data_IF_752182640620
#
_entry.id   IF_752182640620
#
_cell.length_a   1.000
_cell.length_b   1.000
_cell.length_c   1.000
_cell.angle_alpha   90.00
_cell.angle_beta   90.00
_cell.angle_gamma   90.00
#
_symmetry.space_group_name_H-M   'P 1'
#
loop_
_entity.id
_entity.type
_entity.pdbx_description
1 polymer ?
#
# COMPACT_ATOMS: atom_id res chain seq x y z
N UNK A 1 -18.13 18.01 2.43
CA UNK A 1 -16.35 18.09 2.15
C UNK A 1 -15.23 18.33 3.63
N UNK A 2 -15.48 16.99 4.25
CA UNK A 2 -14.22 16.40 5.23
C UNK A 2 -13.07 17.44 4.86
N UNK A 3 -12.50 18.50 5.47
CA UNK A 3 -11.39 19.32 5.66
C UNK A 3 -10.17 18.15 6.40
N UNK A 4 -9.07 18.41 5.91
CA UNK A 4 -8.12 18.13 6.57
C UNK A 4 -7.96 18.56 8.37
N UNK A 5 -7.92 16.97 8.55
CA UNK A 5 -8.49 16.61 10.29
C UNK A 5 -7.53 15.63 10.53
N UNK A 6 -7.08 15.58 12.11
CA UNK A 6 -6.68 14.62 12.63
C UNK A 6 -7.36 13.90 13.76
N UNK A 7 -7.39 12.86 14.55
CA UNK A 7 -8.17 12.53 15.53
C UNK A 7 -7.54 13.23 16.49
N UNK A 8 -7.72 13.51 17.48
CA UNK A 8 -7.83 13.82 18.77
C UNK A 8 -7.73 12.66 20.36
N UNK A 9 -9.41 12.61 20.02
CA UNK A 9 -9.59 11.24 21.29
C UNK A 9 -10.66 10.33 21.10
N UNK A 10 -10.97 9.79 21.33
CA UNK A 10 -12.72 9.00 21.15
C UNK A 10 -13.28 9.29 22.64
N UNK A 11 -14.51 10.06 22.14
CA UNK A 11 -15.29 10.53 23.84
C UNK A 11 -16.24 8.50 24.05
N UNK A 12 -16.40 8.78 25.61
CA UNK A 12 -16.89 7.41 25.78
C UNK A 12 -17.83 8.20 26.99
N UNK A 13 -18.92 7.40 26.60
CA UNK A 13 -19.86 7.18 28.34
C UNK A 13 -19.35 7.00 29.25
N UNK A 14 -20.46 6.94 30.52
CA UNK A 14 -20.02 6.13 31.96
C UNK A 14 -19.96 4.96 31.86
N UNK A 15 -20.42 4.55 30.85
CA UNK A 15 -19.99 2.39 30.58
C UNK A 15 -19.11 2.10 29.40
N UNK A 16 -18.25 3.18 28.86
CA UNK A 16 -17.40 2.89 28.56
C UNK A 16 -17.63 2.31 26.66
N UNK A 17 -18.75 2.65 25.96
CA UNK A 17 -19.00 3.15 25.02
C UNK A 17 -18.61 4.35 24.59
N UNK A 18 -18.75 4.06 22.69
CA UNK A 18 -18.10 5.08 21.84
C UNK A 18 -19.56 5.83 22.04
N UNK A 19 -19.24 7.31 21.84
CA UNK A 19 -20.16 8.17 21.69
C UNK A 19 -19.58 9.17 20.63
N UNK A 20 -18.61 9.68 20.40
CA UNK A 20 -17.62 10.88 19.46
C UNK A 20 -16.42 10.58 18.92
N UNK A 21 -16.54 10.49 17.80
CA UNK A 21 -14.88 11.25 17.60
C UNK A 21 -14.61 12.56 17.65
N UNK A 22 -13.33 12.88 18.58
CA UNK A 22 -13.12 14.32 18.64
C UNK A 22 -12.03 14.11 17.44
N UNK A 23 -11.93 15.58 16.94
CA UNK A 23 -10.96 16.21 15.89
C UNK A 23 -10.35 17.41 16.47
N UNK A 24 -9.39 17.23 15.52
CA UNK A 24 -8.16 18.43 15.47
C UNK A 24 -8.68 19.24 14.23
N UNK A 25 -9.02 20.32 13.32
CA UNK A 25 -9.03 20.74 12.48
C UNK A 25 -6.95 21.09 11.95
N UNK A 26 -6.98 20.84 10.74
CA UNK A 26 -5.74 20.92 10.68
C UNK A 26 -4.94 21.88 9.11
N UNK A 27 -4.39 22.50 9.05
CA UNK A 27 -3.47 23.11 7.52
C UNK A 27 -2.46 22.36 7.70
N UNK A 28 -1.90 23.03 6.02
CA UNK A 28 -0.68 22.39 5.22
C UNK A 28 0.55 23.62 6.00
N UNK A 29 1.41 22.82 6.85
CA UNK A 29 2.49 23.26 6.76
C UNK A 29 4.02 22.69 6.05
N UNK A 30 5.04 23.30 6.52
CA UNK A 30 6.19 23.43 5.87
C UNK A 30 6.42 21.95 4.92
N UNK A 31 7.15 21.49 3.88
CA UNK A 31 7.57 20.09 2.91
C UNK A 31 8.32 19.93 4.08
N UNK A 32 8.62 18.34 4.99
CA UNK A 32 9.66 17.94 5.40
C UNK A 32 9.39 16.58 4.84
N UNK A 33 10.85 15.71 4.15
CA UNK A 33 11.07 14.64 3.64
C UNK A 33 10.43 14.73 2.36
N UNK A 34 9.98 15.76 1.71
CA UNK A 34 9.46 15.45 0.47
C UNK A 34 8.05 15.72 -0.13
N UNK A 35 7.34 15.67 1.20
CA UNK A 35 5.74 16.09 1.39
C UNK A 35 5.18 17.23 2.07
N UNK A 36 4.75 18.01 2.00
CA UNK A 36 3.69 19.11 2.74
C UNK A 36 3.67 18.22 4.36
N UNK A 37 3.76 18.89 5.51
CA UNK A 37 3.79 17.98 6.83
C UNK A 37 2.10 18.96 7.87
N UNK A 38 1.16 18.20 7.66
CA UNK A 38 0.34 18.72 8.29
C UNK A 38 0.25 19.66 9.73
N UNK A 39 -0.13 20.86 9.91
CA UNK A 39 -0.02 21.26 11.59
C UNK A 39 -1.43 21.60 12.03
N UNK A 40 -1.61 21.47 13.31
CA UNK A 40 -3.12 21.86 13.95
C UNK A 40 -3.12 23.43 13.54
N UNK A 41 -4.57 23.53 13.26
CA UNK A 41 -4.75 25.04 12.93
C UNK A 41 -5.31 25.73 13.99
N UNK A 42 -5.31 26.59 14.11
CA UNK A 42 -5.80 27.77 15.15
C UNK A 42 -7.64 27.65 15.21
N UNK A 43 -7.90 26.90 15.54
CA UNK A 43 -9.65 26.19 15.12
C UNK A 43 -9.72 25.42 16.43
N UNK A 44 -10.85 25.31 16.92
CA UNK A 44 -11.20 24.74 18.33
C UNK A 44 -11.57 23.17 17.41
N UNK A 45 -11.55 22.32 18.38
CA UNK A 45 -11.84 21.26 17.84
C UNK A 45 -13.32 20.71 17.81
N UNK A 46 -13.59 19.42 17.23
CA UNK A 46 -14.55 19.27 16.23
C UNK A 46 -15.38 18.18 17.05
N UNK A 47 -16.53 17.88 17.30
CA UNK A 47 -16.98 16.92 17.97
C UNK A 47 -17.71 15.81 16.81
N UNK A 48 -17.80 14.99 16.07
CA UNK A 48 -18.42 14.16 15.49
C UNK A 48 -18.64 13.05 15.81
N UNK A 49 -20.10 12.83 15.86
CA UNK A 49 -20.77 11.86 16.51
C UNK A 49 -20.80 10.43 16.24
N UNK A 50 -20.46 9.30 16.93
CA UNK A 50 -20.42 7.94 16.20
C UNK A 50 -20.19 7.28 17.39
N UNK A 51 -21.56 6.22 16.93
CA UNK A 51 -21.50 5.17 17.99
C UNK A 51 -20.26 3.78 17.58
N UNK A 52 -19.71 3.98 16.56
CA UNK A 52 -18.76 3.06 16.13
C UNK A 52 -17.51 3.95 15.44
N UNK A 53 -16.11 3.55 15.90
CA UNK A 53 -15.28 4.13 15.04
C UNK A 53 -14.38 3.01 14.52
N UNK A 54 -13.88 3.11 12.91
CA UNK A 54 -13.38 1.76 12.62
C UNK A 54 -11.75 2.45 12.03
N UNK A 55 -11.22 1.95 13.16
CA UNK A 55 -9.57 2.44 12.73
C UNK A 55 -8.93 1.75 11.21
N UNK A 56 -8.61 2.52 9.97
CA UNK A 56 -8.26 1.83 8.71
C UNK A 56 -7.27 2.87 8.38
N UNK A 57 -5.90 2.94 9.28
CA UNK A 57 -4.36 3.92 9.35
C UNK A 57 -3.72 3.01 8.75
N UNK A 58 -3.78 1.72 8.21
CA UNK A 58 -2.52 0.76 8.21
C UNK A 58 -2.23 -0.06 9.08
N UNK A 59 -1.32 -1.26 9.20
CA UNK A 59 -1.25 -2.03 10.01
C UNK A 59 0.68 -2.25 9.86
N UNK A 60 1.26 -2.36 10.88
CA UNK A 60 2.33 -2.23 11.44
C UNK A 60 3.01 -3.95 11.54
N UNK A 61 4.55 -3.84 11.37
CA UNK A 61 5.10 -5.22 11.75
C UNK A 61 5.14 -5.28 12.93
N UNK A 62 5.32 -6.84 13.73
CA UNK A 62 5.55 -7.25 15.08
C UNK A 62 6.73 -7.69 15.37
N UNK A 63 8.51 -6.73 15.38
CA UNK A 63 9.12 -7.10 14.89
C UNK A 63 9.72 -7.68 16.36
N UNK A 64 9.49 -7.44 17.67
CA UNK A 64 10.31 -7.31 18.49
C UNK A 64 10.48 -8.65 18.87
N UNK A 65 9.50 -9.65 18.21
CA UNK A 65 9.89 -11.59 19.08
C UNK A 65 11.29 -11.78 18.19
N UNK A 66 11.27 -11.50 16.93
CA UNK A 66 12.31 -11.78 15.74
C UNK A 66 13.32 -10.96 16.26
N UNK A 67 13.78 -9.71 16.67
CA UNK A 67 15.12 -9.20 16.91
C UNK A 67 15.44 -9.89 18.05
N UNK A 68 14.55 -10.66 19.29
CA UNK A 68 15.31 -11.54 20.15
C UNK A 68 15.84 -12.60 19.51
N UNK A 69 15.58 -13.40 18.50
CA UNK A 69 16.18 -14.23 17.50
C UNK A 69 17.76 -13.56 16.95
N UNK A 70 17.78 -12.46 17.02
CA UNK A 70 18.56 -11.98 15.71
C UNK A 70 18.67 -10.86 14.66
N UNK A 71 16.96 -11.05 14.38
CA UNK A 71 16.86 -10.51 13.24
C UNK A 71 16.84 -9.17 12.64
N UNK A 72 17.13 -8.21 12.08
CA UNK A 72 17.61 -7.19 11.55
C UNK A 72 15.89 -6.47 10.96
N UNK A 73 15.76 -5.41 12.15
CA UNK A 73 14.66 -4.56 11.46
C UNK A 73 14.91 -2.84 11.55
N UNK A 74 14.21 -2.29 11.07
CA UNK A 74 14.35 -0.46 10.87
C UNK A 74 12.84 -0.17 10.61
N UNK A 75 12.67 0.77 11.09
CA UNK A 75 11.61 1.75 11.32
C UNK A 75 10.02 0.77 10.92
N UNK A 76 9.97 -0.47 11.93
CA UNK A 76 9.15 -1.52 12.27
C UNK A 76 9.32 -2.51 10.76
N UNK A 77 10.07 -2.97 10.19
CA UNK A 77 10.04 -3.84 8.66
C UNK A 77 11.73 -4.29 8.91
N UNK A 78 11.46 -5.51 8.56
CA UNK A 78 12.65 -6.66 8.93
C UNK A 78 14.22 -5.96 7.20
N UNK A 79 15.29 -6.04 7.60
CA UNK A 79 16.04 -5.82 6.82
C UNK A 79 16.83 -7.19 5.78
N UNK A 80 16.75 -6.69 4.37
CA UNK A 80 17.30 -7.68 3.56
C UNK A 80 17.95 -7.63 2.75
N UNK A 81 18.91 -7.81 1.97
CA UNK A 81 19.97 -7.63 0.94
C UNK A 81 18.79 -7.66 -0.17
N UNK A 82 20.02 -7.67 -1.43
CA UNK A 82 19.14 -7.08 -2.65
C UNK A 82 18.63 -8.86 -3.11
N UNK A 83 18.77 -10.30 -2.54
CA UNK A 83 18.54 -11.09 -2.61
C UNK A 83 17.66 -11.95 -1.45
N UNK A 84 17.41 -10.83 -0.82
CA UNK A 84 16.13 -10.87 0.72
C UNK A 84 16.45 -11.90 1.27
N UNK A 85 18.05 -12.02 1.60
CA UNK A 85 18.62 -12.57 2.57
C UNK A 85 19.04 -11.38 4.01
N UNK A 86 18.25 -12.10 4.85
CA UNK A 86 18.43 -11.58 6.13
C UNK A 86 20.08 -11.06 6.29
N UNK A 87 20.36 -9.89 6.91
CA UNK A 87 21.52 -9.30 6.70
C UNK A 87 22.44 -10.48 8.19
N UNK A 88 23.23 -11.43 8.86
CA UNK A 88 23.96 -11.76 9.31
C UNK A 88 23.09 -13.28 9.79
N UNK A 89 21.94 -13.47 9.32
CA UNK A 89 21.07 -14.89 9.60
C UNK A 89 21.04 -15.77 8.15
N UNK A 90 21.90 -16.47 7.55
CA UNK A 90 22.38 -16.91 6.32
C UNK A 90 20.96 -18.13 6.09
N UNK A 91 20.57 -18.43 5.11
CA UNK A 91 19.34 -19.05 5.07
C UNK A 91 17.73 -18.15 5.46
N UNK A 92 18.04 -17.36 6.05
CA UNK A 92 17.17 -16.92 6.55
C UNK A 92 16.18 -15.39 5.24
N UNK A 93 15.04 -15.38 4.48
CA UNK A 93 15.54 -14.63 3.64
C UNK A 93 13.68 -14.00 4.47
N UNK A 94 13.46 -12.66 3.55
CA UNK A 94 12.55 -11.31 3.95
C UNK A 94 11.97 -10.78 2.66
N UNK A 95 10.40 -10.66 2.50
CA UNK A 95 9.85 -9.89 0.97
C UNK A 95 8.21 -9.59 1.50
N UNK A 96 8.28 -9.08 0.68
CA UNK A 96 6.70 -8.78 0.65
C UNK A 96 6.76 -7.48 1.95
N UNK A 97 5.27 -7.47 2.39
CA UNK A 97 4.93 -5.90 3.24
C UNK A 97 5.93 -5.84 4.59
N UNK A 98 6.44 -6.89 4.90
CA UNK A 98 7.11 -6.97 6.00
C UNK A 98 8.70 -6.61 5.67
N UNK A 99 9.00 -6.35 4.66
CA UNK A 99 10.43 -5.91 4.08
C UNK A 99 10.56 -4.43 3.47
N UNK A 100 9.38 -4.39 2.90
CA UNK A 100 9.04 -3.35 2.23
C UNK A 100 7.93 -2.34 2.72
N UNK A 101 7.62 -2.93 3.53
CA UNK A 101 5.79 -1.85 3.76
C UNK A 101 4.88 -1.84 2.95
N UNK A 102 3.21 -1.42 3.15
CA UNK A 102 2.55 -2.08 2.44
C UNK A 102 2.63 -1.57 0.85
N UNK A 103 2.51 -2.38 0.20
CA UNK A 103 2.82 -2.23 -1.29
C UNK A 103 1.75 -3.26 -2.38
N UNK A 104 2.05 -2.73 -3.50
CA UNK A 104 0.61 -4.06 -4.14
C UNK A 104 0.79 -5.40 -4.21
N UNK A 105 0.25 -6.60 -3.99
CA UNK A 105 -0.21 -7.61 -4.19
C UNK A 105 0.87 -8.46 -5.22
N UNK A 106 0.92 -7.60 -6.24
CA UNK A 106 2.73 -7.61 -7.55
C UNK A 106 3.85 -7.89 -6.78
N UNK A 107 4.01 -6.68 -5.84
CA UNK A 107 5.25 -6.52 -5.80
C UNK A 107 5.36 -7.70 -4.42
N UNK A 108 4.71 -7.87 -3.58
CA UNK A 108 4.82 -9.29 -2.37
C UNK A 108 5.00 -10.81 -3.12
N UNK A 109 4.28 -10.42 -4.69
CA UNK A 109 4.21 -12.29 -5.16
C UNK A 109 5.83 -11.75 -5.89
N UNK A 110 6.69 -10.94 -6.36
CA UNK A 110 7.38 -10.21 -6.61
C UNK A 110 8.74 -11.09 -5.70
N UNK A 111 9.25 -10.52 -4.51
CA UNK A 111 9.65 -10.72 -3.63
C UNK A 111 9.56 -12.29 -3.27
N UNK A 112 8.31 -13.03 -3.35
CA UNK A 112 8.20 -14.13 -2.88
C UNK A 112 8.95 -15.28 -3.99
N UNK A 113 8.85 -14.49 -5.03
CA UNK A 113 9.73 -15.62 -6.43
C UNK A 113 11.23 -15.51 -6.19
N UNK A 114 11.45 -14.03 -5.90
CA UNK A 114 13.39 -14.14 -5.66
C UNK A 114 13.69 -14.98 -4.64
N UNK A 115 12.85 -14.81 -2.92
CA UNK A 115 13.52 -15.62 -2.20
C UNK A 115 12.94 -17.02 -2.38
N UNK A 116 12.28 -17.76 -3.30
CA UNK A 116 11.94 -19.10 -3.63
C UNK A 116 13.28 -19.19 -4.27
N UNK A 117 13.28 -18.48 -4.88
CA UNK A 117 14.45 -18.57 -6.07
C UNK A 117 16.28 -18.63 -5.37
N UNK A 118 16.27 -18.10 -4.55
CA UNK A 118 17.59 -17.86 -4.01
C UNK A 118 17.69 -18.71 -2.49
N UNK A 119 16.51 -19.55 -2.32
CA UNK A 119 16.28 -20.28 -0.81
C UNK A 119 16.64 -21.88 -1.85
N UNK A 120 16.16 -22.23 -3.21
CA UNK A 120 16.82 -23.55 -3.71
C UNK A 120 17.94 -23.46 -3.91
N UNK A 121 18.85 -21.99 -4.40
CA UNK A 121 20.16 -22.06 -4.72
C UNK A 121 20.71 -22.24 -3.37
N UNK A 122 20.43 -21.51 -2.09
CA UNK A 122 21.14 -21.97 -0.99
C UNK A 122 21.38 -23.23 -0.71
N UNK A 123 20.07 -24.74 -0.79
CA UNK A 123 20.35 -25.39 -0.76
C UNK A 123 21.10 -26.23 -1.98
N UNK A 124 21.54 -25.86 -2.65
CA UNK A 124 22.79 -26.62 -3.89
C UNK A 124 21.55 -26.74 -4.80
N UNK A 125 20.28 -26.45 -5.12
CA UNK A 125 19.12 -26.33 -6.00
C UNK A 125 19.27 -25.60 -7.29
N UNK A 126 19.00 -26.05 -8.23
CA UNK A 126 18.73 -24.98 -9.38
C UNK A 126 17.30 -25.22 -10.41
N UNK A 127 16.41 -25.68 -9.60
CA UNK A 127 15.04 -25.99 -10.05
C UNK A 127 14.65 -24.59 -11.02
N UNK A 128 14.35 -24.69 -12.41
CA UNK A 128 13.48 -24.08 -13.24
C UNK A 128 12.37 -24.70 -13.08
N UNK A 129 11.39 -23.56 -12.61
CA UNK A 129 10.08 -24.02 -12.83
C UNK A 129 9.64 -23.80 -15.11
N UNK A 130 8.97 -25.18 -15.08
CA UNK A 130 8.63 -25.65 -16.16
C UNK A 130 7.13 -24.43 -16.74
N UNK A 131 7.55 -23.13 -17.12
CA UNK A 131 6.67 -21.93 -17.86
C UNK A 131 6.43 -22.44 -19.17
N UNK A 132 5.57 -23.70 -19.16
CA UNK A 132 4.50 -24.73 -20.50
C UNK A 132 3.51 -23.76 -21.25
N UNK A 133 3.55 -22.81 -20.66
CA UNK A 133 2.53 -21.73 -20.63
C UNK A 133 3.02 -21.12 -22.30
N UNK A 134 2.39 -21.45 -22.93
CA UNK A 134 2.40 -20.75 -24.65
C UNK A 134 2.28 -18.93 -24.24
N UNK A 135 3.53 -18.17 -24.06
CA UNK A 135 3.21 -16.82 -24.08
C UNK A 135 2.93 -16.20 -25.31
N UNK A 136 1.51 -15.24 -25.67
CA UNK A 136 1.19 -14.99 -26.92
C UNK A 136 2.68 -13.61 -26.98
N UNK A 137 2.74 -13.19 -28.66
CA UNK A 137 4.17 -12.39 -28.44
C UNK A 137 3.49 -11.46 -27.82
N UNK A 138 4.63 -10.09 -27.01
CA UNK A 138 4.13 -8.95 -26.46
C UNK A 138 3.78 -8.03 -27.83
N UNK A 139 2.38 -7.70 -27.96
CA UNK A 139 1.98 -6.59 -28.74
C UNK A 139 2.72 -5.47 -28.65
N UNK A 140 3.31 -4.65 -29.62
CA UNK A 140 3.74 -3.81 -29.63
C UNK A 140 2.35 -2.74 -28.92
N UNK A 141 3.31 -1.99 -27.26
CA UNK A 141 2.29 -0.84 -26.83
C UNK A 141 2.63 0.35 -27.73
N UNK A 142 1.35 0.39 -28.63
CA UNK A 142 1.03 2.12 -29.13
C UNK A 142 0.36 2.68 -28.46
N UNK A 143 -0.19 2.17 -27.30
CA UNK A 143 -1.32 2.99 -26.35
C UNK A 143 -0.49 4.37 -26.01
N UNK A 144 -1.58 5.48 -26.46
CA UNK A 144 -1.28 7.23 -25.98
C UNK A 144 -1.53 6.88 -24.82
N UNK A 145 -0.53 7.27 -23.91
CA UNK A 145 -0.58 7.73 -22.39
C UNK A 145 -1.39 8.76 -22.50
N UNK A 146 -2.58 8.74 -21.11
CA UNK A 146 -3.62 9.50 -20.85
C UNK A 146 -3.54 9.09 -19.29
N UNK A 147 -4.09 10.19 -18.33
CA UNK A 147 -4.31 10.48 -16.96
C UNK A 147 -5.51 9.59 -16.79
N UNK A 148 -5.56 9.69 -15.27
CA UNK A 148 -6.82 8.88 -14.55
C UNK A 148 -8.11 9.25 -14.53
N UNK A 149 -8.88 8.65 -15.26
CA UNK A 149 -10.26 9.31 -15.00
C UNK A 149 -10.53 9.89 -13.54
N UNK A 150 -10.81 10.87 -13.36
CA UNK A 150 -11.62 11.61 -12.28
C UNK A 150 -12.80 11.23 -12.00
N UNK A 151 -13.08 10.16 -10.90
CA UNK A 151 -14.53 9.90 -10.52
C UNK A 151 -15.02 11.09 -9.79
N UNK A 152 -16.35 11.56 -10.69
CA UNK A 152 -17.07 12.45 -10.05
C UNK A 152 -17.57 12.07 -7.91
N UNK A 153 -17.91 12.38 -6.86
CA UNK A 153 -18.41 12.07 -5.97
C UNK A 153 -20.22 12.30 -6.02
N UNK A 154 -21.25 11.94 -5.11
CA UNK A 154 -22.27 12.55 -5.29
C UNK A 154 -22.13 13.49 -4.10
N UNK A 155 -22.96 14.21 -3.68
CA UNK A 155 -22.83 16.11 -3.28
C UNK A 155 -22.85 15.17 -2.18
N UNK A 156 -21.87 15.47 -0.47
CA UNK A 156 -22.11 15.14 0.43
C UNK A 156 -23.68 15.21 0.80
N UNK A 157 -24.12 16.83 1.07
CA UNK A 157 -25.64 16.87 1.32
C UNK A 157 -26.58 15.78 0.82
N UNK A 158 -26.71 14.88 -0.04
CA UNK A 158 -27.29 13.75 -0.24
C UNK A 158 -26.62 12.52 0.04
N UNK A 159 -25.10 12.18 0.13
CA UNK A 159 -24.84 11.13 0.74
C UNK A 159 -25.19 10.77 2.66
N UNK A 160 -25.14 11.68 3.27
CA UNK A 160 -25.08 11.89 4.65
C UNK A 160 -26.89 11.22 5.17
N UNK A 161 -27.51 10.97 4.01
CA UNK A 161 -28.84 10.42 4.40
C UNK A 161 -29.07 9.06 3.80
N UNK A 162 -27.99 8.78 3.36
CA UNK A 162 -28.31 6.97 2.44
C UNK A 162 -26.83 6.54 2.44
N UNK A 163 -26.78 5.17 2.70
CA UNK A 163 -25.85 4.01 2.70
C UNK A 163 -25.37 3.84 0.86
N UNK A 164 -25.72 4.46 -0.23
CA UNK A 164 -25.57 4.41 -1.07
C UNK A 164 -24.02 4.82 -1.62
N UNK A 165 -23.49 4.01 -2.93
CA UNK A 165 -22.37 4.70 -3.26
C UNK A 165 -21.84 5.84 -3.26
N UNK A 166 -20.18 6.41 -2.58
CA UNK A 166 -19.82 7.63 -2.68
C UNK A 166 -19.59 8.12 -4.09
N UNK A 167 -19.17 7.30 -4.56
CA UNK A 167 -18.60 7.53 -6.15
C UNK A 167 -19.49 7.50 -7.07
N UNK A 168 -19.83 8.74 -8.30
CA UNK A 168 -20.21 8.15 -9.69
C UNK A 168 -19.76 6.78 -10.00
N UNK A 169 -20.40 5.73 -11.18
CA UNK A 169 -20.15 5.19 -11.86
C UNK A 169 -19.20 5.93 -12.94
N UNK A 170 -18.08 5.36 -13.48
CA UNK A 170 -18.06 5.43 -14.92
C UNK A 170 -18.80 5.42 -15.86
N UNK A 171 -18.78 6.50 -16.83
CA UNK A 171 -19.57 5.91 -18.27
C UNK A 171 -18.38 5.08 -18.91
N UNK A 172 -19.29 5.02 -19.77
CA UNK A 172 -18.86 4.04 -20.87
C UNK A 172 -17.25 4.13 -21.10
N UNK A 173 -17.65 5.61 -21.84
CA UNK A 173 -16.10 6.08 -22.67
C UNK A 173 -15.41 6.48 -21.13
N UNK A 174 -15.21 6.98 -20.02
CA UNK A 174 -14.33 6.95 -19.14
C UNK A 174 -14.12 5.05 -19.07
N UNK A 175 -14.74 4.58 -18.93
CA UNK A 175 -14.12 2.78 -18.89
C UNK A 175 -13.64 2.18 -19.77
N UNK A 176 -14.25 2.51 -20.87
CA UNK A 176 -12.35 2.64 -22.02
C UNK A 176 -11.58 3.38 -22.00
N UNK A 177 -11.66 4.70 -22.11
CA UNK A 177 -10.38 4.91 -21.84
C UNK A 177 -9.44 4.76 -20.62
N UNK A 178 -10.09 4.38 -19.54
CA UNK A 178 -9.28 3.83 -18.15
C UNK A 178 -8.26 2.52 -18.60
N UNK A 179 -9.56 1.48 -19.21
CA UNK A 179 -9.35 0.14 -19.47
C UNK A 179 -7.74 0.34 -20.77
N UNK A 180 -8.08 1.35 -21.36
CA UNK A 180 -6.77 1.89 -22.12
C UNK A 180 -6.16 2.20 -22.08
N UNK A 181 -6.02 2.89 -20.57
CA UNK A 181 -4.60 3.47 -20.23
C UNK A 181 -3.51 2.17 -20.15
N UNK A 182 -2.39 2.09 -20.65
CA UNK A 182 -1.02 1.55 -20.94
C UNK A 182 -0.67 2.03 -18.94
N UNK A 183 -0.31 1.13 -18.47
CA UNK A 183 0.01 0.95 -17.51
C UNK A 183 1.76 1.18 -17.08
N UNK A 184 2.50 1.02 -18.79
CA UNK A 184 3.98 0.50 -18.78
C UNK A 184 4.07 -1.07 -17.85
N UNK A 185 3.54 -1.67 -17.86
CA UNK A 185 4.10 -3.06 -16.58
C UNK A 185 4.86 -3.53 -17.97
N UNK A 186 5.02 -3.84 -18.98
CA UNK A 186 6.55 -4.08 -20.02
C UNK A 186 8.04 -3.37 -19.00
N UNK A 187 7.46 -2.10 -18.80
CA UNK A 187 8.56 -1.17 -18.24
C UNK A 187 8.87 -0.72 -16.50
N UNK A 188 7.23 -0.89 -15.98
CA UNK A 188 7.53 -0.42 -14.68
C UNK A 188 6.64 -1.89 -14.12
N UNK A 189 6.62 -3.12 -14.83
CA UNK A 189 5.95 -4.05 -13.89
C UNK A 189 6.96 -5.06 -13.82
N UNK A 190 6.92 -6.01 -12.45
CA UNK A 190 7.81 -6.88 -12.00
C UNK A 190 8.32 -7.93 -13.11
N UNK A 191 7.75 -7.71 -14.26
CA UNK A 191 7.90 -8.96 -14.89
C UNK A 191 9.51 -8.84 -15.88
N UNK A 192 9.94 -7.62 -15.88
CA UNK A 192 11.02 -7.80 -16.60
C UNK A 192 12.24 -8.25 -15.84
N UNK A 193 12.20 -8.75 -14.69
CA UNK A 193 13.04 -9.70 -14.05
C UNK A 193 13.56 -10.97 -14.10
N UNK A 194 15.00 -10.23 -15.41
CA UNK A 194 15.62 -11.25 -16.42
C UNK A 194 16.58 -12.09 -15.24
N UNK A 195 16.47 -13.05 -14.88
CA UNK A 195 17.15 -13.70 -13.94
C UNK A 195 16.51 -13.85 -12.64
N UNK A 196 16.09 -13.35 -12.15
CA UNK A 196 14.59 -13.02 -11.10
C UNK A 196 15.75 -13.45 -9.67
N UNK A 197 17.00 -13.48 -9.07
CA UNK A 197 17.56 -13.31 -8.00
C UNK A 197 17.80 -12.42 -7.13
N UNK A 198 17.17 -11.24 -8.21
CA UNK A 198 17.31 -9.36 -7.18
C UNK A 198 16.25 -8.95 -7.34
N UNK A 199 15.75 -8.49 -6.22
CA UNK A 199 14.47 -7.26 -5.87
C UNK A 199 15.43 -5.99 -6.37
N UNK A 200 14.43 -5.56 -7.04
CA UNK A 200 15.21 -4.22 -7.77
C UNK A 200 13.60 -3.19 -6.68
N UNK A 201 13.90 -2.38 -5.94
CA UNK A 201 13.25 -1.66 -5.24
C UNK A 201 12.58 -0.03 -5.84
#
# INVERSE_FOLDING_TARGET
>A
MAVLEAPARVEVDESGHCTALITQPQMIGAVKRGRPAPVAANKPERRMEADVILIAVGRDIDVDPFADFGMQAERGSFVANGQLESPNLPGIYVGGDCQSGPATVIKAIGAGKVAARNIDEYFGYHHTLPCDVALPEPKQNDRTPKGRVEIAERPARERKNDFLGVEYGMSLEEAEQECGRCLRCDCFGAGCQVDGRFQYV
#
